data_IF_387194127669
#
_entry.id   IF_387194127669
#
_cell.length_a   1.000
_cell.length_b   1.000
_cell.length_c   1.000
_cell.angle_alpha   90.00
_cell.angle_beta   90.00
_cell.angle_gamma   90.00
#
_symmetry.space_group_name_H-M   'P 1'
#
loop_
_entity.id
_entity.type
_entity.pdbx_description
1 polymer ?
#
# COMPACT_ATOMS: atom_id res chain seq x y z
N UNK A 1 -4.93 43.61 17.31
CA UNK A 1 -5.39 42.40 17.37
C UNK A 1 -4.64 42.24 16.32
N UNK A 2 -3.23 41.04 17.15
CA UNK A 2 -2.12 40.77 16.24
C UNK A 2 -2.50 39.08 15.92
N UNK A 3 -2.00 38.62 14.82
CA UNK A 3 -1.91 37.12 14.79
C UNK A 3 -0.92 36.70 15.81
N UNK A 4 -1.73 35.09 15.73
CA UNK A 4 -1.00 34.37 16.42
C UNK A 4 0.13 33.83 15.67
N UNK A 5 1.32 33.41 16.71
CA UNK A 5 2.55 33.18 16.21
C UNK A 5 2.59 31.42 15.86
N UNK A 6 3.33 30.97 15.41
CA UNK A 6 3.39 29.10 14.51
C UNK A 6 4.60 29.08 15.17
N UNK A 7 4.86 27.94 15.73
CA UNK A 7 6.57 27.36 16.01
C UNK A 7 7.11 27.08 15.39
N UNK A 8 8.19 27.74 14.81
CA UNK A 8 9.06 26.83 13.71
C UNK A 8 9.78 25.72 14.51
N UNK A 9 9.82 24.45 13.43
CA UNK A 9 10.07 23.40 13.74
C UNK A 9 11.56 23.76 12.81
N UNK A 10 13.07 23.54 13.56
CA UNK A 10 13.89 23.39 12.99
C UNK A 10 14.59 22.02 12.92
N UNK A 11 14.28 21.42 11.36
CA UNK A 11 14.92 19.95 11.16
C UNK A 11 16.41 19.96 11.41
N UNK A 12 17.14 19.59 12.07
CA UNK A 12 18.49 19.46 12.19
C UNK A 12 19.25 18.66 10.81
N UNK A 13 19.54 18.98 9.89
CA UNK A 13 20.24 18.38 8.75
C UNK A 13 21.29 17.68 9.39
N UNK A 14 21.21 16.12 9.63
CA UNK A 14 22.74 15.59 9.94
C UNK A 14 23.73 15.71 8.64
N UNK A 15 24.70 16.38 9.12
CA UNK A 15 26.20 16.69 8.28
C UNK A 15 26.19 14.95 8.24
N UNK A 16 26.54 14.24 7.16
CA UNK A 16 27.41 13.46 6.65
C UNK A 16 28.79 13.89 6.29
N UNK A 17 29.37 13.46 7.34
CA UNK A 17 31.55 13.29 7.25
C UNK A 17 31.60 12.37 6.45
N UNK A 18 31.98 12.91 5.09
CA UNK A 18 33.23 11.45 4.08
C UNK A 18 34.17 11.45 5.36
N UNK A 19 34.25 10.20 5.54
CA UNK A 19 35.47 9.52 5.73
C UNK A 19 36.16 9.27 4.66
N UNK A 20 37.49 9.88 4.75
CA UNK A 20 38.36 9.68 3.50
C UNK A 20 39.37 8.56 3.86
N UNK A 21 38.67 7.19 3.96
CA UNK A 21 40.15 6.03 4.08
C UNK A 21 41.04 6.15 3.25
N UNK A 22 42.25 6.76 3.44
CA UNK A 22 43.16 6.48 2.68
C UNK A 22 44.24 4.73 3.07
N UNK A 23 43.77 4.34 1.45
CA UNK A 23 44.86 2.87 1.70
C UNK A 23 46.17 2.93 1.38
N UNK A 24 46.72 2.61 2.49
CA UNK A 24 48.22 3.23 2.34
C UNK A 24 48.99 1.36 1.45
N UNK A 25 49.26 0.86 0.31
CA UNK A 25 49.74 -0.13 -0.10
C UNK A 25 51.12 -0.12 0.14
N UNK A 26 51.67 -1.19 0.86
CA UNK A 26 53.16 -1.77 0.87
C UNK A 26 53.80 -1.59 -0.44
N UNK A 27 55.01 -0.97 -0.48
CA UNK A 27 55.94 -1.24 -1.59
C UNK A 27 56.30 -2.71 -1.69
N UNK A 28 56.36 -3.91 -2.75
CA UNK A 28 57.49 -4.36 -2.98
C UNK A 28 57.45 -5.48 -4.14
N UNK A 29 57.78 -5.32 -5.23
CA UNK A 29 58.20 -6.26 -6.25
C UNK A 29 59.26 -5.56 -7.41
N UNK A 30 60.43 -6.07 -7.07
CA UNK A 30 61.08 -6.05 -8.30
C UNK A 30 61.16 -6.73 -9.57
N UNK A 31 60.97 -6.07 -10.55
CA UNK A 31 61.43 -7.09 -12.13
C UNK A 31 62.12 -6.15 -12.73
N UNK A 32 63.37 -6.51 -12.70
CA UNK A 32 64.11 -6.44 -14.19
C UNK A 32 64.20 -5.57 -15.51
N UNK A 33 65.18 -4.97 -14.99
CA UNK A 33 65.35 -3.82 -16.16
C UNK A 33 65.67 -5.02 -17.21
N UNK A 34 65.16 -4.83 -18.72
CA UNK A 34 65.54 -5.08 -19.95
C UNK A 34 65.38 -3.81 -20.78
N UNK A 35 66.33 -3.87 -21.64
CA UNK A 35 66.47 -2.47 -22.52
C UNK A 35 66.17 -2.94 -23.67
N UNK A 36 64.85 -2.27 -24.52
CA UNK A 36 64.21 -2.34 -25.59
C UNK A 36 64.52 -1.45 -26.48
N UNK A 37 65.12 -1.07 -27.33
CA UNK A 37 64.97 0.28 -28.70
C UNK A 37 63.78 0.65 -28.90
N UNK A 38 63.54 2.18 -28.48
CA UNK A 38 62.51 2.56 -28.94
C UNK A 38 62.76 3.10 -30.07
N UNK A 39 62.24 2.55 -31.20
CA UNK A 39 62.50 3.33 -32.48
C UNK A 39 60.89 3.34 -32.89
N UNK A 40 59.32 3.96 -32.31
CA UNK A 40 58.48 3.64 -32.78
C UNK A 40 57.83 5.47 -32.97
N UNK A 41 57.78 5.82 -33.95
CA UNK A 41 56.96 7.67 -34.23
C UNK A 41 55.81 7.90 -32.97
N UNK A 42 56.35 8.89 -32.58
CA UNK A 42 55.08 9.55 -31.67
C UNK A 42 53.64 9.88 -32.36
N UNK A 43 52.82 9.13 -32.18
CA UNK A 43 51.33 9.61 -32.41
C UNK A 43 51.13 10.45 -31.61
N UNK A 44 49.88 11.15 -31.62
CA UNK A 44 49.82 12.23 -30.93
C UNK A 44 48.67 11.43 -30.30
N UNK A 45 48.39 11.30 -28.96
CA UNK A 45 47.94 10.96 -27.74
C UNK A 45 46.51 11.05 -28.40
N UNK A 46 45.74 9.75 -28.43
CA UNK A 46 43.96 9.85 -28.42
C UNK A 46 44.05 9.40 -27.21
N UNK A 47 43.48 10.36 -26.30
CA UNK A 47 43.05 10.58 -25.33
C UNK A 47 41.86 9.49 -24.73
N UNK A 48 41.65 8.55 -24.02
CA UNK A 48 40.71 7.34 -24.38
C UNK A 48 39.35 8.82 -23.93
N UNK A 49 38.49 9.24 -25.13
CA UNK A 49 36.99 9.79 -24.47
C UNK A 49 36.27 8.95 -23.95
N UNK A 50 36.62 9.49 -22.23
CA UNK A 50 35.38 8.44 -21.48
C UNK A 50 34.32 9.07 -21.80
N UNK A 51 33.22 7.98 -22.32
CA UNK A 51 31.97 8.27 -22.96
C UNK A 51 30.93 8.42 -20.77
N UNK A 52 31.43 9.40 -20.28
CA UNK A 52 30.53 8.91 -19.74
C UNK A 52 29.00 9.12 -19.73
N UNK A 53 27.76 8.05 -19.53
CA UNK A 53 26.73 7.82 -19.04
C UNK A 53 25.74 9.40 -19.14
N UNK A 54 25.26 10.18 -19.83
CA UNK A 54 24.52 11.13 -20.05
C UNK A 54 23.19 10.35 -19.02
N UNK A 55 23.05 11.06 -18.10
CA UNK A 55 21.97 10.35 -16.99
C UNK A 55 20.82 11.26 -17.56
N UNK A 56 19.96 11.06 -17.99
CA UNK A 56 18.97 11.69 -18.16
C UNK A 56 18.05 11.86 -16.86
N UNK A 57 17.30 13.47 -16.88
CA UNK A 57 16.52 13.17 -15.34
C UNK A 57 15.41 12.37 -15.57
N UNK A 58 14.89 11.79 -14.27
CA UNK A 58 13.82 11.04 -14.15
C UNK A 58 12.59 11.99 -14.97
N UNK A 59 11.52 11.32 -15.94
CA UNK A 59 10.58 11.78 -16.36
C UNK A 59 9.09 12.02 -15.68
N UNK A 60 8.27 13.18 -15.14
CA UNK A 60 7.45 13.17 -14.26
C UNK A 60 6.18 13.62 -15.04
N UNK A 61 4.81 12.60 -14.40
CA UNK A 61 3.68 12.85 -14.35
C UNK A 61 2.72 13.78 -13.42
N UNK A 62 1.61 14.57 -13.93
CA UNK A 62 0.96 14.69 -12.97
C UNK A 62 -0.30 14.38 -12.46
N UNK A 63 -0.74 14.11 -11.16
CA UNK A 63 -1.99 13.73 -11.23
C UNK A 63 -2.72 14.23 -10.42
N UNK A 64 -4.09 14.31 -11.03
CA UNK A 64 -5.45 15.63 -11.23
C UNK A 64 -4.99 16.35 -11.35
N UNK A 65 -3.90 16.62 -12.31
CA UNK A 65 -3.06 18.15 -12.83
C UNK A 65 -2.63 18.97 -11.49
N UNK A 66 -2.33 18.48 -10.61
CA UNK A 66 -2.02 18.71 -9.32
C UNK A 66 -0.96 18.61 -8.73
N UNK A 67 -0.14 17.25 -8.63
CA UNK A 67 0.35 16.59 -7.77
C UNK A 67 1.87 16.05 -8.69
N UNK A 68 2.45 16.42 -8.58
CA UNK A 68 3.74 15.91 -9.98
C UNK A 68 4.12 15.03 -9.00
N UNK A 69 4.81 14.07 -9.68
CA UNK A 69 5.39 12.90 -9.36
C UNK A 69 6.53 11.79 -10.40
N UNK A 70 7.41 10.90 -9.89
CA UNK A 70 8.11 10.60 -10.69
C UNK A 70 7.65 9.46 -11.35
N UNK A 71 7.76 9.06 -12.94
CA UNK A 71 6.73 8.39 -13.68
C UNK A 71 6.26 7.11 -13.81
N UNK A 72 7.75 6.48 -13.31
CA UNK A 72 7.17 5.07 -12.50
C UNK A 72 6.55 4.48 -11.51
N UNK A 73 7.01 5.39 -10.09
CA UNK A 73 6.08 5.22 -8.91
C UNK A 73 4.58 5.99 -9.13
N UNK A 74 4.89 7.04 -10.42
CA UNK A 74 3.18 7.15 -10.86
C UNK A 74 2.06 6.22 -11.60
N UNK A 75 2.68 5.56 -12.37
CA UNK A 75 2.08 4.56 -13.23
C UNK A 75 1.85 3.45 -12.25
N UNK A 76 2.98 3.44 -11.69
CA UNK A 76 2.64 1.83 -10.81
C UNK A 76 1.45 1.87 -9.89
N UNK A 77 1.87 2.92 -8.71
CA UNK A 77 1.48 2.81 -7.50
C UNK A 77 0.48 4.18 -7.23
N UNK A 78 0.39 4.97 -8.00
CA UNK A 78 -0.25 6.26 -7.29
C UNK A 78 -1.50 6.45 -8.32
N UNK A 79 -1.46 5.90 -10.02
CA UNK A 79 -3.05 6.19 -10.49
C UNK A 79 -4.12 4.55 -10.26
N UNK A 80 -3.49 3.68 -10.22
CA UNK A 80 -4.56 2.71 -9.60
C UNK A 80 -4.42 2.67 -8.27
N UNK A 81 -4.27 3.46 -7.66
CA UNK A 81 -4.07 3.29 -5.86
C UNK A 81 -5.35 4.45 -5.08
N UNK A 82 -5.74 5.23 -6.25
CA UNK A 82 -6.69 6.53 -6.27
C UNK A 82 -8.42 6.11 -5.80
N UNK A 83 -8.69 6.65 -4.95
CA UNK A 83 -10.02 6.59 -4.32
C UNK A 83 -11.02 6.46 -5.41
N UNK A 84 -10.76 7.72 -6.30
CA UNK A 84 -11.99 7.03 -7.45
C UNK A 84 -11.60 6.07 -8.45
N UNK A 85 -10.43 6.00 -8.69
CA UNK A 85 -10.16 4.77 -9.40
C UNK A 85 -10.26 3.43 -8.66
N UNK A 86 -9.57 3.37 -8.02
CA UNK A 86 -9.99 2.14 -6.75
C UNK A 86 -11.31 1.55 -6.62
N UNK A 87 -12.00 2.83 -6.04
CA UNK A 87 -13.31 2.35 -5.13
C UNK A 87 -14.59 3.33 -5.81
N UNK A 88 -14.94 3.24 -7.18
CA UNK A 88 -15.67 4.52 -7.22
C UNK A 88 -17.05 4.64 -6.75
N UNK A 89 -17.24 3.34 -5.99
CA UNK A 89 -18.77 3.24 -5.28
C UNK A 89 -18.76 4.17 -4.22
N UNK A 90 -17.11 4.11 -3.56
CA UNK A 90 -17.06 4.46 -1.88
C UNK A 90 -17.19 6.16 -2.27
N UNK A 91 -16.03 6.38 -3.25
CA UNK A 91 -16.27 8.13 -3.75
C UNK A 91 -16.96 8.75 -3.79
N UNK A 92 -18.28 7.76 -4.27
CA UNK A 92 -19.88 9.16 -4.28
C UNK A 92 -20.13 9.10 -2.78
N UNK A 93 -19.72 8.97 -1.72
CA UNK A 93 -19.76 9.02 -0.43
C UNK A 93 -19.32 9.98 0.24
N UNK A 94 -18.22 10.73 -0.66
CA UNK A 94 -17.47 11.79 -0.36
C UNK A 94 -18.32 13.22 0.10
N UNK A 95 -18.17 13.49 1.09
CA UNK A 95 -18.64 15.14 1.98
C UNK A 95 -17.33 16.17 1.16
N UNK A 96 -18.23 16.59 0.67
CA UNK A 96 -17.62 17.87 -0.35
C UNK A 96 -17.47 19.08 0.77
N UNK A 97 -18.55 19.42 1.27
CA UNK A 97 -19.00 20.34 1.97
C UNK A 97 -18.56 20.43 3.50
N UNK A 98 -18.09 19.04 3.93
CA UNK A 98 -17.41 19.05 5.14
C UNK A 98 -15.89 19.19 5.05
N UNK A 99 -15.38 18.41 3.85
CA UNK A 99 -13.63 18.28 3.79
C UNK A 99 -13.24 19.49 2.83
N UNK A 100 -11.82 19.72 3.29
CA UNK A 100 -11.50 20.64 2.79
C UNK A 100 -11.40 20.52 1.30
N UNK A 101 -11.00 21.63 0.45
CA UNK A 101 -11.52 21.53 -1.07
C UNK A 101 -10.01 21.18 -1.85
N UNK A 102 -9.18 21.34 -1.05
CA UNK A 102 -7.54 20.43 -1.06
C UNK A 102 -8.22 18.66 -1.45
N UNK A 103 -8.38 18.49 -0.38
CA UNK A 103 -8.94 16.65 -0.79
C UNK A 103 -9.98 16.43 -1.46
N UNK A 104 -9.57 15.34 -2.55
CA UNK A 104 -10.43 14.94 -3.52
C UNK A 104 -10.51 13.61 -3.65
N UNK A 105 -11.25 12.51 -4.10
CA UNK A 105 -10.99 11.49 -4.11
C UNK A 105 -10.27 11.19 -5.69
N UNK A 106 -10.08 12.21 -6.43
CA UNK A 106 -8.80 12.04 -7.54
C UNK A 106 -7.21 11.85 -7.06
N UNK A 107 -6.88 12.06 -5.79
CA UNK A 107 -6.02 12.88 -5.41
C UNK A 107 -5.54 11.93 -3.92
N UNK A 108 -6.67 11.82 -3.18
CA UNK A 108 -6.86 10.84 -2.07
C UNK A 108 -6.21 8.71 -2.44
N UNK A 109 -5.49 8.70 -2.05
CA UNK A 109 -5.42 7.10 -2.07
C UNK A 109 -5.91 6.17 -1.37
N UNK A 110 -6.26 4.97 -1.62
CA UNK A 110 -6.60 4.01 -0.78
C UNK A 110 -6.41 3.81 0.53
N UNK A 111 -4.85 3.91 0.98
CA UNK A 111 -4.56 3.68 2.49
C UNK A 111 -4.12 5.09 2.99
N UNK A 112 -5.28 6.24 3.04
CA UNK A 112 -5.01 7.60 3.45
C UNK A 112 -5.43 7.20 4.77
N UNK A 113 -4.82 7.41 5.39
CA UNK A 113 -4.64 6.90 7.48
C UNK A 113 -5.85 8.01 8.20
N UNK A 114 -5.39 9.07 7.69
CA UNK A 114 -6.05 10.03 7.96
C UNK A 114 -7.59 10.34 8.09
N UNK A 115 -8.56 11.21 9.39
CA UNK A 115 -10.19 11.10 8.96
C UNK A 115 -10.25 11.77 8.12
N UNK A 116 -11.36 11.35 7.17
CA UNK A 116 -11.96 12.41 6.65
C UNK A 116 -13.44 12.06 6.41
N UNK A 117 -14.04 13.04 6.25
CA UNK A 117 -15.78 13.06 6.62
C UNK A 117 -16.48 12.22 5.25
N UNK A 118 -17.64 11.47 5.50
CA UNK A 118 -18.27 10.60 4.42
C UNK A 118 -19.96 11.21 4.88
N UNK A 119 -20.67 10.50 3.51
CA UNK A 119 -21.68 11.29 3.65
C UNK A 119 -21.90 10.07 3.31
N UNK A 120 -23.33 9.10 4.35
CA UNK A 120 -23.67 7.88 3.94
C UNK A 120 -24.65 8.45 2.82
N UNK A 121 -25.34 6.88 2.04
CA UNK A 121 -26.44 7.09 1.31
C UNK A 121 -27.75 7.06 1.99
N UNK A 122 -27.57 5.57 2.65
CA UNK A 122 -28.60 5.45 3.35
C UNK A 122 -29.18 6.47 4.46
N UNK A 123 -28.87 6.87 5.19
CA UNK A 123 -28.94 7.92 6.54
C UNK A 123 -28.78 9.15 6.53
N UNK A 124 -28.42 9.66 5.13
CA UNK A 124 -27.55 11.10 4.71
C UNK A 124 -27.06 11.39 5.94
N UNK A 125 -26.40 11.22 7.09
CA UNK A 125 -26.03 11.64 7.91
C UNK A 125 -24.21 11.10 8.00
N UNK A 126 -23.70 12.75 7.49
CA UNK A 126 -22.25 12.62 8.15
C UNK A 126 -21.48 12.22 8.93
N UNK A 127 -20.04 11.01 9.02
CA UNK A 127 -19.38 10.67 9.70
C UNK A 127 -17.61 10.65 9.18
N UNK A 128 -16.99 10.69 10.73
CA UNK A 128 -15.35 10.41 9.84
C UNK A 128 -14.89 9.29 10.11
N UNK A 129 -14.64 8.89 9.16
CA UNK A 129 -13.45 7.83 9.17
C UNK A 129 -12.08 8.09 8.24
N UNK A 130 -11.23 6.93 8.57
CA UNK A 130 -9.84 7.04 7.66
C UNK A 130 -10.38 6.38 6.27
N UNK A 131 -9.93 6.47 5.25
CA UNK A 131 -9.80 5.63 3.87
C UNK A 131 -9.76 4.69 3.95
N UNK A 132 -8.17 4.21 4.46
CA UNK A 132 -8.27 3.11 4.69
C UNK A 132 -9.01 2.04 5.56
N UNK A 133 -9.58 2.55 6.52
CA UNK A 133 -10.49 1.76 6.86
C UNK A 133 -11.66 1.34 6.88
N UNK A 134 -12.12 2.60 5.56
CA UNK A 134 -13.16 2.10 4.80
C UNK A 134 -13.09 1.72 3.82
N UNK A 135 -12.30 1.70 3.01
CA UNK A 135 -11.86 0.74 1.61
C UNK A 135 -11.16 -0.44 1.98
N UNK A 136 -9.99 -0.55 2.74
CA UNK A 136 -9.41 -1.93 2.78
C UNK A 136 -9.73 -2.99 3.81
N UNK A 137 -10.11 -2.18 5.06
CA UNK A 137 -11.07 -3.05 6.15
C UNK A 137 -12.39 -2.80 6.40
N UNK A 138 -13.49 -2.41 5.46
CA UNK A 138 -14.75 -2.49 4.69
C UNK A 138 -15.82 -2.08 6.04
N UNK A 139 -15.23 -0.67 6.00
CA UNK A 139 -16.27 0.36 7.81
C UNK A 139 -16.82 0.48 7.00
N UNK A 140 -17.84 0.59 7.92
CA UNK A 140 -19.57 1.47 7.52
C UNK A 140 -19.89 2.63 8.26
N UNK A 141 -20.63 2.69 7.98
CA UNK A 141 -21.42 3.93 8.95
C UNK A 141 -22.37 3.64 10.25
N UNK A 142 -21.27 4.35 10.95
CA UNK A 142 -21.61 4.16 12.77
C UNK A 142 -23.26 3.89 12.73
N UNK A 143 -23.92 4.89 12.42
CA UNK A 143 -25.35 4.90 12.66
C UNK A 143 -26.34 4.01 12.05
N UNK A 144 -25.34 3.60 10.90
CA UNK A 144 -26.39 2.08 10.45
C UNK A 144 -26.17 1.37 11.07
N UNK A 145 -24.77 0.82 11.18
CA UNK A 145 -24.34 -0.12 11.96
C UNK A 145 -25.17 -0.15 13.23
N UNK A 146 -25.03 0.75 14.50
CA UNK A 146 -25.44 0.70 15.52
C UNK A 146 -27.55 0.26 15.55
N UNK A 147 -28.13 1.05 14.53
CA UNK A 147 -29.44 0.78 13.53
C UNK A 147 -29.59 -0.78 13.26
N UNK A 148 -28.85 -1.42 12.96
CA UNK A 148 -28.89 -3.00 12.45
C UNK A 148 -28.79 -3.30 14.00
N UNK A 149 -27.79 -3.54 14.88
CA UNK A 149 -27.47 -4.28 16.14
C UNK A 149 -28.24 -4.10 17.06
N UNK A 150 -29.24 -2.75 17.00
CA UNK A 150 -30.37 -2.68 18.10
C UNK A 150 -31.39 -3.10 17.88
N UNK A 151 -31.95 -3.52 15.99
CA UNK A 151 -32.88 -4.50 15.66
C UNK A 151 -32.33 -6.39 15.65
N UNK A 152 -31.67 -6.24 15.81
CA UNK A 152 -31.11 -8.02 16.19
C UNK A 152 -30.97 -8.06 17.41
N UNK A 153 -30.80 -7.10 18.48
CA UNK A 153 -30.88 -7.79 19.72
C UNK A 153 -32.51 -7.39 20.48
N UNK A 154 -33.11 -6.95 19.35
CA UNK A 154 -34.98 -6.99 19.84
C UNK A 154 -35.34 -8.38 19.49
N UNK A 155 -35.25 -9.09 19.17
CA UNK A 155 -35.38 -10.49 18.36
C UNK A 155 -34.93 -11.54 19.00
N UNK A 156 -33.74 -11.30 20.03
CA UNK A 156 -33.59 -12.23 21.04
C UNK A 156 -34.03 -12.00 22.79
N UNK A 157 -34.50 -11.57 22.80
CA UNK A 157 -35.35 -10.56 24.30
C UNK A 157 -36.61 -11.06 23.94
N UNK A 158 -37.50 -12.12 23.32
CA UNK A 158 -38.92 -12.59 23.73
C UNK A 158 -38.87 -13.83 25.25
N UNK A 159 -39.78 -13.34 26.22
CA UNK A 159 -39.32 -13.79 27.19
C UNK A 159 -39.94 -15.12 26.81
N UNK A 160 -39.15 -15.93 27.16
CA UNK A 160 -38.92 -17.20 27.44
C UNK A 160 -39.61 -17.75 28.94
N UNK A 161 -41.14 -17.90 28.26
CA UNK A 161 -41.94 -18.54 29.32
C UNK A 161 -41.49 -19.70 29.61
N UNK A 162 -40.91 -20.05 31.08
CA UNK A 162 -40.80 -21.20 31.66
C UNK A 162 -41.79 -22.25 31.53
N UNK A 163 -41.98 -23.94 31.21
CA UNK A 163 -42.28 -24.95 31.09
C UNK A 163 -41.20 -25.78 30.53
N UNK A 164 -41.00 -26.39 32.02
CA UNK A 164 -40.25 -27.75 31.19
C UNK A 164 -40.75 -29.02 31.06
N UNK A 165 -39.71 -30.03 30.66
CA UNK A 165 -39.37 -31.42 30.93
C UNK A 165 -38.84 -32.11 29.40
N UNK A 166 -37.62 -33.08 30.43
CA UNK A 166 -36.68 -33.79 29.56
C UNK A 166 -37.59 -34.43 29.09
N UNK A 167 -36.69 -34.79 28.13
CA UNK A 167 -36.49 -36.65 27.44
C UNK A 167 -35.93 -36.43 25.73
N UNK A 168 -34.95 -37.04 25.80
CA UNK A 168 -34.54 -37.06 24.38
C UNK A 168 -35.19 -37.85 23.23
N UNK A 169 -34.61 -37.78 22.09
CA UNK A 169 -35.28 -38.24 20.87
C UNK A 169 -33.92 -37.85 19.30
N UNK A 170 -33.54 -39.10 18.79
CA UNK A 170 -32.53 -38.78 17.60
C UNK A 170 -33.34 -37.79 16.36
N UNK A 171 -32.66 -38.01 15.20
CA UNK A 171 -32.97 -37.62 13.92
C UNK A 171 -33.61 -36.10 13.25
N UNK A 172 -32.50 -35.97 12.40
CA UNK A 172 -33.44 -35.30 11.09
C UNK A 172 -31.91 -34.36 10.53
N UNK A 173 -31.69 -35.21 9.12
CA UNK A 173 -30.23 -34.70 8.42
C UNK A 173 -30.97 -33.26 7.71
N UNK A 174 -30.32 -32.85 7.57
CA UNK A 174 -30.19 -31.23 6.53
C UNK A 174 -28.83 -31.50 5.99
N UNK A 175 -29.34 -31.73 4.52
CA UNK A 175 -28.70 -31.84 3.74
C UNK A 175 -27.46 -30.45 3.71
N UNK A 176 -26.56 -30.38 3.53
CA UNK A 176 -25.43 -28.98 3.05
C UNK A 176 -25.61 -29.46 1.48
N UNK A 177 -26.21 -28.43 1.20
CA UNK A 177 -26.13 -28.13 -0.89
C UNK A 177 -24.04 -28.34 -1.14
N UNK A 178 -23.58 -29.55 -1.06
CA UNK A 178 -22.61 -29.75 -1.71
C UNK A 178 -22.44 -28.99 -3.07
N UNK A 179 -21.54 -27.73 -3.42
CA UNK A 179 -21.35 -26.92 -4.67
C UNK A 179 -21.12 -28.56 -5.27
N UNK A 180 -21.70 -28.51 -6.73
CA UNK A 180 -21.15 -29.40 -7.61
C UNK A 180 -19.32 -29.14 -7.61
N UNK A 181 -18.30 -30.29 -7.12
CA UNK A 181 -17.19 -30.06 -7.32
C UNK A 181 -16.56 -30.11 -9.03
N UNK A 182 -15.88 -29.35 -9.07
CA UNK A 182 -15.35 -28.87 -10.31
C UNK A 182 -14.38 -30.06 -10.87
N UNK A 183 -14.55 -30.13 -12.19
CA UNK A 183 -13.99 -31.34 -12.88
C UNK A 183 -12.48 -32.09 -12.64
N UNK A 184 -11.71 -31.60 -11.64
CA UNK A 184 -10.66 -32.03 -11.63
C UNK A 184 -10.64 -32.33 -9.81
N UNK A 185 -11.62 -32.54 -8.76
CA UNK A 185 -11.65 -32.65 -7.33
C UNK A 185 -12.51 -33.53 -7.12
N UNK A 186 -12.58 -34.98 -7.99
CA UNK A 186 -13.13 -35.82 -7.41
C UNK A 186 -11.80 -36.81 -6.74
N UNK A 187 -10.86 -36.31 -7.52
CA UNK A 187 -9.48 -37.45 -7.31
C UNK A 187 -8.93 -37.33 -5.81
N UNK A 188 -9.38 -37.56 -4.50
CA UNK A 188 -9.10 -37.31 -2.90
C UNK A 188 -7.19 -37.85 -3.24
N UNK A 189 -7.09 -38.53 -4.23
CA UNK A 189 -5.28 -39.10 -4.13
C UNK A 189 -4.74 -37.70 -4.51
N UNK A 190 -5.10 -36.98 -5.13
CA UNK A 190 -4.33 -36.32 -5.99
C UNK A 190 -4.75 -34.74 -5.06
N UNK A 191 -5.16 -34.70 -4.26
CA UNK A 191 -5.36 -33.43 -3.01
C UNK A 191 -3.80 -32.99 -3.02
N UNK A 192 -3.40 -31.87 -2.81
CA UNK A 192 -2.39 -31.83 -1.74
C UNK A 192 -2.10 -32.17 -0.45
N UNK A 193 -1.72 -33.03 0.10
CA UNK A 193 -1.83 -33.59 1.46
C UNK A 193 -1.45 -32.92 2.25
N UNK A 194 -0.63 -31.74 2.59
CA UNK A 194 -0.25 -30.88 2.97
C UNK A 194 -0.56 -29.17 2.46
N UNK A 195 -0.88 -28.24 3.92
CA UNK A 195 -0.95 -26.77 3.09
C UNK A 195 -0.13 -26.23 2.83
N UNK A 196 0.50 -26.86 1.72
CA UNK A 196 2.18 -25.65 1.26
C UNK A 196 1.94 -24.21 1.69
N UNK A 197 1.97 -23.82 2.86
CA UNK A 197 1.64 -22.30 3.08
C UNK A 197 3.13 -21.67 2.21
N UNK A 198 2.76 -21.39 1.66
CA UNK A 198 3.51 -20.44 0.37
C UNK A 198 3.99 -19.40 1.57
N UNK A 199 5.36 -19.61 2.40
CA UNK A 199 6.36 -18.65 3.10
C UNK A 199 7.28 -18.30 1.85
N UNK A 200 6.65 -17.35 1.58
CA UNK A 200 7.57 -15.94 0.78
C UNK A 200 8.01 -15.68 1.97
N UNK A 201 8.90 -15.70 2.64
CA UNK A 201 10.36 -15.28 2.97
C UNK A 201 11.44 -14.38 1.82
N UNK A 202 10.32 -13.36 2.10
CA UNK A 202 11.52 -11.98 0.88
C UNK A 202 12.56 -11.49 1.68
N UNK A 203 13.78 -12.14 0.68
CA UNK A 203 14.85 -11.93 1.25
C UNK A 203 15.08 -10.60 0.03
N UNK A 204 15.31 -9.52 0.64
CA UNK A 204 15.94 -8.22 0.05
C UNK A 204 17.12 -8.20 1.56
#
# INVERSE_FOLDING_TARGET
>A
MSPPRMPHYSIPYSCYTRLTTTITFPATMCVRSGRLPVSGSLHPSRQPVLLMPVRYKSSTIRIANRKKVEMFVGKRYHLPTRLRTAAPDIAVEWDYGKNPMHLYPDIVSIGYMYPVYWKCQTCANSYQMSVEKRVVRGGGCPVCEDRERSRSTACDTAPTTAGGARSGGADVGGGGATLPLLPGEENRSLRPKRTTMLNLRTKY
#
